data_IF_177738109654
#
_entry.id   IF_177738109654
#
_cell.length_a   1.000
_cell.length_b   1.000
_cell.length_c   1.000
_cell.angle_alpha   90.00
_cell.angle_beta   90.00
_cell.angle_gamma   90.00
#
_symmetry.space_group_name_H-M   'P 1'
#
loop_
_entity.id
_entity.type
_entity.pdbx_description
1 polymer ?
#
# COMPACT_ATOMS: atom_id res chain seq x y z
N UNK A 1 -6.98 -2.02 -7.43
CA UNK A 1 -7.14 -3.43 -6.43
C UNK A 1 -8.20 -3.93 -6.62
N UNK A 2 -7.94 -5.63 -6.72
CA UNK A 2 -9.60 -6.12 -6.76
C UNK A 2 -10.49 -6.33 -5.91
N UNK A 3 -11.65 -6.11 -5.72
CA UNK A 3 -12.07 -6.73 -4.76
C UNK A 3 -12.14 -8.02 -3.67
N UNK A 4 -11.50 -9.09 -4.04
CA UNK A 4 -11.37 -9.98 -3.23
C UNK A 4 -10.53 -9.83 -1.98
N UNK A 5 -9.35 -9.15 -3.02
CA UNK A 5 -7.91 -8.70 -2.23
C UNK A 5 -8.19 -8.01 -1.25
N UNK A 6 -9.08 -6.72 -1.73
CA UNK A 6 -9.80 -5.45 -0.43
C UNK A 6 -10.60 -5.79 0.56
N UNK A 7 -11.55 -7.22 0.11
CA UNK A 7 -12.29 -7.26 1.35
C UNK A 7 -11.28 -8.70 2.34
N UNK A 8 -10.75 -9.08 1.43
CA UNK A 8 -9.60 -10.00 2.34
C UNK A 8 -8.49 -9.08 3.50
N UNK A 9 -8.39 -8.01 2.95
CA UNK A 9 -7.79 -7.38 3.89
C UNK A 9 -8.46 -6.87 4.96
N UNK A 10 -9.67 -6.13 4.26
CA UNK A 10 -10.75 -5.41 5.62
C UNK A 10 -11.11 -6.47 6.82
N UNK A 11 -11.41 -7.76 5.93
CA UNK A 11 -11.82 -8.46 7.03
C UNK A 11 -9.92 -8.92 8.23
N UNK A 12 -9.18 -9.46 7.80
CA UNK A 12 -7.96 -9.46 8.60
C UNK A 12 -7.68 -8.33 9.75
N UNK A 13 -8.26 -6.80 9.36
CA UNK A 13 -8.32 -6.07 10.25
C UNK A 13 -9.48 -6.23 11.06
N UNK A 14 -10.66 -6.26 10.54
CA UNK A 14 -11.62 -6.38 11.61
C UNK A 14 -11.42 -7.43 12.16
N UNK A 15 -10.79 -8.39 12.50
CA UNK A 15 -10.36 -9.64 13.08
C UNK A 15 -9.23 -9.06 14.58
N UNK A 16 -8.44 -8.42 13.87
CA UNK A 16 -7.24 -7.92 14.70
C UNK A 16 -7.60 -6.96 15.98
N UNK A 17 -8.57 -5.74 15.29
CA UNK A 17 -8.49 -4.69 15.65
C UNK A 17 -9.73 -4.27 16.49
N UNK A 18 -10.51 -3.86 17.17
CA UNK A 18 -11.94 -3.11 17.03
C UNK A 18 -11.97 -1.78 17.03
N UNK A 19 -10.56 -1.09 16.67
CA UNK A 19 -10.45 -0.02 16.02
C UNK A 19 -11.41 0.00 14.06
N UNK A 20 -10.79 -1.07 13.60
CA UNK A 20 -11.20 -1.36 12.37
C UNK A 20 -12.96 -2.52 12.09
N UNK A 21 -13.41 -1.98 13.47
CA UNK A 21 -15.01 -2.30 13.56
C UNK A 21 -15.74 -1.04 13.59
N UNK A 22 -17.33 -1.37 13.10
CA UNK A 22 -18.13 -0.24 12.99
C UNK A 22 -18.35 -0.27 14.89
N UNK A 23 -18.69 1.00 15.23
CA UNK A 23 -18.55 0.89 16.58
C UNK A 23 -19.55 2.53 16.93
N UNK A 24 -20.15 2.18 17.28
CA UNK A 24 -21.15 3.60 18.33
C UNK A 24 -20.37 4.37 19.49
N UNK A 25 -20.83 5.50 19.03
CA UNK A 25 -20.49 6.72 19.99
C UNK A 25 -21.48 6.88 21.08
N UNK A 26 -20.90 7.72 22.10
CA UNK A 26 -21.72 7.91 22.89
C UNK A 26 -23.19 8.53 23.09
N UNK A 27 -23.75 8.92 21.79
CA UNK A 27 -25.19 9.44 21.65
C UNK A 27 -25.36 8.06 20.61
N UNK A 28 -25.03 7.30 20.67
CA UNK A 28 -25.64 5.83 19.80
C UNK A 28 -25.33 5.84 18.61
N UNK A 29 -24.82 6.61 17.83
CA UNK A 29 -24.34 7.28 16.37
C UNK A 29 -23.40 6.05 15.85
N UNK A 30 -23.81 5.30 14.07
CA UNK A 30 -23.03 4.40 13.88
C UNK A 30 -21.79 5.73 13.72
N UNK A 31 -20.10 4.77 13.81
CA UNK A 31 -18.90 5.57 13.52
C UNK A 31 -18.48 4.97 11.99
N UNK A 32 -17.66 5.52 11.37
CA UNK A 32 -17.09 5.17 10.45
C UNK A 32 -17.17 3.52 10.62
N UNK A 33 -17.03 3.11 9.24
CA UNK A 33 -17.14 1.56 8.32
C UNK A 33 -15.60 1.08 8.57
N UNK A 34 -15.59 -0.24 8.59
CA UNK A 34 -14.40 -0.69 8.23
C UNK A 34 -13.75 -0.20 7.00
N UNK A 35 -14.76 -0.13 5.94
CA UNK A 35 -14.54 -0.07 4.49
C UNK A 35 -13.49 1.39 4.25
N UNK A 36 -14.96 2.56 5.24
CA UNK A 36 -14.43 3.67 4.72
C UNK A 36 -13.07 4.02 5.52
N UNK A 37 -12.61 3.43 6.43
CA UNK A 37 -11.08 3.44 7.36
C UNK A 37 -10.04 2.85 6.64
N UNK A 38 -10.42 1.59 6.09
CA UNK A 38 -9.47 1.29 5.09
C UNK A 38 -9.10 1.52 3.75
N UNK A 39 -10.67 2.40 3.04
CA UNK A 39 -10.48 3.17 1.64
C UNK A 39 -9.40 4.42 2.13
N UNK A 40 -9.84 5.25 3.05
CA UNK A 40 -8.92 6.08 3.32
C UNK A 40 -7.20 5.94 3.80
N UNK A 41 -7.13 4.68 4.10
CA UNK A 41 -5.75 4.76 4.23
C UNK A 41 -4.72 4.09 2.87
N UNK A 42 -6.08 3.66 1.86
CA UNK A 42 -5.47 3.06 0.72
C UNK A 42 -5.13 4.59 0.03
N UNK A 43 -6.08 5.28 -0.64
CA UNK A 43 -5.99 6.42 -0.66
C UNK A 43 -4.57 6.98 0.04
N UNK A 44 -4.39 7.50 0.98
CA UNK A 44 -3.36 8.15 1.73
C UNK A 44 -2.05 7.19 0.82
N UNK A 45 -2.18 6.33 1.40
CA UNK A 45 -1.04 5.33 0.24
C UNK A 45 -0.59 5.83 -1.24
N UNK A 46 -1.52 5.86 -1.79
CA UNK A 46 -1.72 5.61 -3.32
C UNK A 46 -1.66 6.87 -3.78
N UNK A 47 -1.92 8.14 -3.19
CA UNK A 47 -1.95 8.98 -3.85
C UNK A 47 -0.72 10.25 -2.81
N UNK A 48 -0.20 9.58 -1.93
CA UNK A 48 0.47 10.94 -0.98
C UNK A 48 -0.44 11.83 -0.36
N UNK A 49 -1.91 11.43 -0.19
CA UNK A 49 -2.67 12.60 0.47
C UNK A 49 -2.56 13.21 1.48
N UNK A 50 -2.12 14.67 2.21
CA UNK A 50 -2.00 14.49 3.34
C UNK A 50 -3.60 14.29 3.90
N UNK A 51 -3.45 13.81 5.15
CA UNK A 51 -4.64 13.51 6.38
C UNK A 51 -5.51 14.28 6.18
N UNK A 52 -5.14 15.73 6.20
CA UNK A 52 -6.11 16.77 6.13
C UNK A 52 -7.35 16.81 4.69
N UNK A 53 -6.87 16.51 3.72
CA UNK A 53 -7.62 16.21 2.84
C UNK A 53 -8.59 15.48 2.50
N UNK A 54 -8.72 14.39 3.60
CA UNK A 54 -9.21 13.11 3.72
C UNK A 54 -10.52 13.77 4.45
N UNK A 55 -11.00 14.26 5.41
CA UNK A 55 -11.73 15.24 5.84
C UNK A 55 -12.76 16.04 4.69
N UNK A 56 -12.08 16.16 3.78
CA UNK A 56 -13.59 16.72 2.77
C UNK A 56 -13.96 16.06 2.08
N UNK A 57 -13.28 14.85 2.17
CA UNK A 57 -13.39 13.77 0.75
C UNK A 57 -14.53 12.85 1.57
N UNK A 58 -13.94 12.26 2.72
CA UNK A 58 -14.44 11.28 3.88
C UNK A 58 -15.33 11.67 4.71
N UNK A 59 -14.97 12.80 5.57
CA UNK A 59 -15.28 13.36 6.31
C UNK A 59 -15.03 12.79 7.65
N UNK A 60 -13.40 12.09 7.69
CA UNK A 60 -12.62 11.76 8.48
C UNK A 60 -11.86 12.50 8.69
N UNK A 61 -11.76 12.74 10.87
CA UNK A 61 -10.87 13.77 10.79
C UNK A 61 -9.55 13.27 10.80
N UNK A 62 -8.56 14.67 10.83
CA UNK A 62 -7.21 14.23 10.58
C UNK A 62 -6.53 12.89 11.66
N UNK A 63 -6.55 13.39 13.07
CA UNK A 63 -6.74 12.37 13.69
C UNK A 63 -6.69 10.94 13.55
N UNK A 64 -7.98 10.81 13.38
CA UNK A 64 -8.99 8.87 12.81
C UNK A 64 -8.00 8.71 11.38
N UNK A 65 -7.82 9.71 10.76
CA UNK A 65 -7.21 9.21 9.13
C UNK A 65 -5.61 8.89 9.06
N UNK A 66 -4.88 9.41 10.41
CA UNK A 66 -3.57 9.34 10.15
C UNK A 66 -3.38 7.40 11.50
N UNK A 67 -4.55 7.67 11.80
CA UNK A 67 -4.45 6.15 12.91
C UNK A 67 -4.99 5.18 11.94
N UNK A 68 -6.10 5.57 11.09
CA UNK A 68 -6.31 4.31 10.46
C UNK A 68 -4.72 4.09 9.37
N UNK A 69 -4.28 4.39 9.02
CA UNK A 69 -3.24 4.42 8.44
C UNK A 69 -2.63 3.60 9.25
N UNK A 70 -1.81 3.99 10.17
CA UNK A 70 -0.31 3.37 10.65
C UNK A 70 -1.15 2.18 11.21
N UNK A 71 -2.43 2.23 11.93
CA UNK A 71 -2.48 0.68 11.79
C UNK A 71 -3.15 -0.11 11.03
N UNK A 72 -3.46 0.52 9.59
CA UNK A 72 -3.42 -0.26 8.82
C UNK A 72 -2.33 -0.66 7.77
N UNK A 73 -1.38 0.07 7.69
CA UNK A 73 -0.35 -0.48 7.60
C UNK A 73 0.77 -1.18 7.97
N UNK A 74 1.12 -1.45 9.42
CA UNK A 74 1.17 -1.99 11.16
C UNK A 74 0.37 -3.41 10.32
N UNK A 75 -0.70 -4.30 10.06
CA UNK A 75 -1.18 -4.87 9.76
C UNK A 75 -1.34 -5.72 8.61
N UNK A 76 -0.74 -5.19 7.42
CA UNK A 76 -0.62 -4.94 6.41
C UNK A 76 0.55 -5.62 6.51
N UNK A 77 1.76 -5.33 6.63
CA UNK A 77 3.14 -5.80 7.11
C UNK A 77 3.20 -6.91 7.97
N UNK A 78 2.32 -6.92 9.32
CA UNK A 78 2.34 -8.17 9.73
C UNK A 78 1.38 -9.28 9.22
N UNK A 79 1.11 -9.18 8.36
CA UNK A 79 -0.04 -10.28 7.48
C UNK A 79 0.41 -11.07 6.06
N UNK A 80 1.35 -10.36 5.90
CA UNK A 80 1.30 -10.58 4.05
C UNK A 80 3.41 -10.23 4.49
N UNK A 81 3.74 -10.18 5.45
CA UNK A 81 5.29 -9.43 5.26
C UNK A 81 5.95 -10.71 4.72
N UNK A 82 5.58 -12.24 5.27
CA UNK A 82 6.59 -13.80 4.22
C UNK A 82 5.95 -13.99 3.60
N UNK A 83 4.86 -13.43 2.79
CA UNK A 83 3.89 -13.65 1.43
C UNK A 83 4.86 -12.79 0.13
N UNK A 84 4.29 -11.56 0.65
CA UNK A 84 5.03 -10.47 -0.21
C UNK A 84 5.88 -9.44 -0.39
N UNK A 85 6.36 -9.19 1.31
CA UNK A 85 7.23 -8.48 1.29
C UNK A 85 8.84 -8.83 1.53
N UNK A 86 8.68 -10.32 1.58
CA UNK A 86 9.91 -11.21 1.51
C UNK A 86 10.67 -11.58 -0.19
N UNK A 87 12.18 -11.03 -0.01
CA UNK A 87 12.87 -11.69 -1.18
C UNK A 87 12.40 -12.40 -1.99
N UNK A 88 11.99 -12.35 -3.75
CA UNK A 88 12.02 -12.74 -4.32
C UNK A 88 12.71 -14.21 -4.16
N UNK A 89 11.78 -15.88 -4.62
CA UNK A 89 12.80 -16.89 -4.72
C UNK A 89 12.91 -17.37 -5.93
N UNK A 90 13.79 -18.39 -6.28
CA UNK A 90 13.63 -18.99 -7.70
C UNK A 90 12.83 -18.78 -8.30
N UNK A 91 11.40 -19.24 -8.03
CA UNK A 91 9.89 -19.76 -8.45
C UNK A 91 9.65 -18.34 -8.59
N UNK A 92 9.19 -17.42 -8.41
CA UNK A 92 8.63 -15.71 -7.88
C UNK A 92 9.67 -15.47 -9.73
N UNK A 93 10.89 -15.50 -9.33
CA UNK A 93 11.55 -15.15 -10.59
C UNK A 93 11.43 -15.71 -12.05
N UNK A 94 11.38 -17.12 -11.77
CA UNK A 94 10.92 -17.69 -13.44
C UNK A 94 9.38 -17.37 -14.05
N UNK A 95 8.44 -17.27 -13.03
CA UNK A 95 6.95 -16.82 -13.04
C UNK A 95 7.31 -15.26 -13.33
N UNK A 96 7.72 -14.49 -12.89
CA UNK A 96 8.24 -13.15 -13.23
C UNK A 96 8.57 -12.68 -14.86
N UNK A 97 9.94 -13.77 -15.34
CA UNK A 97 10.19 -13.79 -16.44
C UNK A 97 9.37 -14.49 -17.71
N UNK A 98 8.91 -15.38 -17.22
CA UNK A 98 7.20 -16.20 -18.05
C UNK A 98 6.37 -14.93 -18.50
N UNK A 99 6.21 -14.14 -17.27
CA UNK A 99 4.81 -12.83 -17.34
C UNK A 99 5.87 -12.24 -18.81
N UNK A 100 6.87 -11.84 -18.50
CA UNK A 100 7.76 -10.59 -18.99
C UNK A 100 7.88 -11.16 -20.63
N UNK A 101 8.06 -12.50 -20.61
CA UNK A 101 8.06 -13.25 -22.28
C UNK A 101 6.55 -13.01 -22.73
N UNK A 102 5.69 -13.26 -22.37
CA UNK A 102 4.42 -12.79 -21.99
C UNK A 102 4.02 -11.79 -22.91
N UNK A 103 4.68 -11.15 -22.31
CA UNK A 103 3.79 -9.74 -22.45
C UNK A 103 5.01 -8.81 -23.99
N UNK A 104 6.29 -9.51 -24.26
CA UNK A 104 7.13 -9.20 -24.97
C UNK A 104 8.29 -8.22 -24.47
N UNK A 105 8.61 -8.82 -23.18
CA UNK A 105 9.71 -8.41 -22.57
C UNK A 105 10.64 -9.62 -22.38
N UNK A 106 11.04 -10.60 -23.20
CA UNK A 106 12.24 -10.72 -22.53
C UNK A 106 13.13 -10.85 -21.67
N UNK A 107 13.51 -11.82 -20.67
CA UNK A 107 14.70 -11.48 -19.57
C UNK A 107 14.31 -10.29 -18.59
N UNK A 108 13.32 -9.75 -18.67
CA UNK A 108 12.69 -8.90 -17.94
C UNK A 108 11.76 -9.34 -16.12
N UNK A 109 12.42 -8.62 -15.08
CA UNK A 109 11.93 -8.79 -13.87
C UNK A 109 11.23 -7.52 -13.53
N UNK A 110 10.01 -7.84 -13.60
CA UNK A 110 8.37 -6.83 -13.71
C UNK A 110 8.26 -5.92 -14.62
N UNK A 111 7.50 -4.76 -14.11
CA UNK A 111 6.87 -3.73 -15.18
C UNK A 111 7.97 -2.64 -14.63
N UNK A 112 8.44 -1.71 -15.72
CA UNK A 112 9.26 -0.35 -15.81
C UNK A 112 8.34 0.80 -14.93
N UNK A 113 7.67 -0.03 -14.00
CA UNK A 113 6.95 1.49 -13.07
C UNK A 113 8.09 1.93 -11.93
N UNK A 114 9.04 2.75 -12.37
CA UNK A 114 9.51 3.72 -11.63
C UNK A 114 8.63 4.27 -11.34
N UNK A 115 8.43 4.99 -9.78
CA UNK A 115 8.03 6.35 -9.43
C UNK A 115 8.71 6.78 -8.27
N UNK A 116 9.62 8.00 -9.07
CA UNK A 116 10.15 8.89 -8.10
C UNK A 116 9.66 9.85 -7.67
N UNK A 117 9.72 9.36 -6.08
CA UNK A 117 8.73 10.36 -4.89
C UNK A 117 10.13 11.65 -4.68
N UNK A 118 9.32 12.75 -4.08
CA UNK A 118 10.51 13.61 -3.77
C UNK A 118 10.64 13.20 -1.84
N UNK A 119 11.77 12.89 -1.61
CA UNK A 119 12.20 13.05 0.15
C UNK A 119 12.07 14.35 0.66
N UNK A 120 10.81 14.82 1.05
CA UNK A 120 10.81 16.35 1.68
C UNK A 120 11.79 16.05 2.91
N UNK A 121 11.84 15.13 3.75
CA UNK A 121 12.87 15.35 4.93
C UNK A 121 14.42 13.97 4.58
N UNK A 122 14.34 14.09 3.64
CA UNK A 122 16.22 13.63 3.46
C UNK A 122 16.73 14.22 4.14
N UNK A 123 17.37 12.77 5.48
CA UNK A 123 18.75 13.62 5.87
C UNK A 123 20.03 14.33 4.91
N UNK A 124 20.20 15.47 5.67
CA UNK A 124 21.64 16.41 4.76
C UNK A 124 22.75 15.22 4.19
N UNK A 125 23.01 14.60 5.45
CA UNK A 125 23.88 13.23 5.00
C UNK A 125 23.89 12.36 3.89
N UNK A 126 22.25 12.22 3.56
CA UNK A 126 22.07 11.57 2.23
C UNK A 126 21.52 12.33 1.14
N UNK A 127 21.53 13.66 1.21
CA UNK A 127 20.58 14.17 0.24
C UNK A 127 21.87 14.44 -1.38
N UNK A 128 22.86 14.17 -1.12
CA UNK A 128 24.12 14.05 -2.05
C UNK A 128 23.43 12.31 -2.96
N UNK A 129 23.48 11.59 -2.46
CA UNK A 129 23.34 10.08 -3.16
C UNK A 129 22.31 9.97 -3.48
N UNK A 130 21.01 10.48 -3.30
CA UNK A 130 19.49 10.61 -3.58
C UNK A 130 19.51 11.37 -4.30
N UNK A 131 19.68 12.30 -4.42
CA UNK A 131 19.87 13.45 -5.05
C UNK A 131 19.92 13.16 -7.20
N UNK A 132 18.82 12.58 -7.67
CA UNK A 132 19.72 12.62 -9.24
C UNK A 132 19.93 14.04 -9.78
N UNK A 133 20.73 13.85 -10.76
CA UNK A 133 21.45 14.90 -11.30
C UNK A 133 20.07 15.53 -12.47
N UNK A 134 19.20 14.91 -12.54
CA UNK A 134 17.99 15.58 -13.33
C UNK A 134 16.99 16.25 -12.86
N UNK A 135 16.80 15.56 -11.35
CA UNK A 135 15.53 16.00 -10.94
C UNK A 135 15.76 17.68 -9.62
N UNK A 136 17.30 17.55 -9.29
CA UNK A 136 18.06 18.51 -8.43
C UNK A 136 16.98 18.44 -7.00
N UNK A 137 16.77 17.28 -6.25
CA UNK A 137 15.46 17.43 -5.55
C UNK A 137 15.78 15.75 -4.97
N UNK A 138 16.08 15.51 -3.67
CA UNK A 138 16.50 14.04 -3.26
C UNK A 138 15.36 13.26 -3.37
N UNK A 139 15.46 11.97 -3.83
CA UNK A 139 14.13 10.85 -4.60
C UNK A 139 14.21 9.53 -4.05
N UNK A 140 13.10 9.18 -3.65
CA UNK A 140 13.16 8.03 -3.43
C UNK A 140 12.43 7.21 -4.47
N UNK A 141 13.06 6.24 -4.93
CA UNK A 141 12.36 5.03 -6.15
C UNK A 141 11.76 3.79 -5.30
N UNK A 142 10.62 4.18 -5.77
CA UNK A 142 9.94 3.00 -5.26
C UNK A 142 9.23 1.93 -6.73
N UNK A 143 10.10 1.04 -6.47
CA UNK A 143 9.53 -0.11 -7.72
C UNK A 143 8.58 -1.18 -7.11
N UNK A 144 7.64 -1.20 -8.40
CA UNK A 144 6.66 -2.22 -7.39
C UNK A 144 6.64 -3.26 -8.91
N UNK A 145 7.16 -4.32 -8.33
CA UNK A 145 7.55 -5.36 -9.43
C UNK A 145 5.75 -6.57 -9.45
N UNK A 146 5.01 -6.13 -9.80
CA UNK A 146 3.66 -6.53 -10.04
C UNK A 146 3.73 -8.24 -10.65
N UNK A 147 3.67 -8.93 -9.60
CA UNK A 147 3.05 -10.46 -10.35
C UNK A 147 1.57 -10.28 -10.67
N UNK A 148 1.08 -11.04 -11.26
CA UNK A 148 -0.28 -11.69 -11.17
C UNK A 148 -0.55 -12.31 -10.69
N UNK A 149 -1.46 -12.06 -9.49
CA UNK A 149 -2.18 -13.05 -8.46
C UNK A 149 -2.82 -13.49 -9.02
N UNK A 150 -2.89 -14.81 -9.63
CA UNK A 150 -4.05 -15.54 -9.65
C UNK A 150 -4.09 -16.25 -8.40
N UNK A 151 -5.21 -15.95 -8.03
CA UNK A 151 -5.62 -17.31 -6.89
C UNK A 151 -5.73 -18.17 -7.62
N UNK A 152 -5.31 -19.29 -7.15
CA UNK A 152 -5.99 -20.50 -7.76
C UNK A 152 -7.04 -20.97 -6.88
N UNK A 153 -7.94 -20.69 -7.16
CA UNK A 153 -9.03 -21.65 -6.83
C UNK A 153 -9.07 -22.84 -7.30
N UNK A 154 -8.51 -23.43 -6.59
CA UNK A 154 -8.48 -25.46 -6.36
C UNK A 154 -10.31 -25.42 -6.55
N UNK A 155 -10.52 -26.12 -7.92
CA UNK A 155 -11.98 -26.54 -7.76
C UNK A 155 -11.49 -28.34 -7.17
#
# INVERSE_FOLDING_TARGET
>A
MRRPLFLRIVNALGDWSPHFTTRKDALNREGLSPLQKCTAAIRQLAYGTPADSLDEYLKISKTTAIDCLKNFVQRVIDTYDVEYLRSPNTEDTKCLLRIGEGCGFPGMLGSLDCKHRRWEKCPIAWKGQFTPGDKGWPSLILEAVASQDSLHHSS
#
